data_IF_869782602211
#
_entry.id   IF_869782602211
#
_cell.length_a   1.000
_cell.length_b   1.000
_cell.length_c   1.000
_cell.angle_alpha   90.00
_cell.angle_beta   90.00
_cell.angle_gamma   90.00
#
_symmetry.space_group_name_H-M   'P 1'
#
loop_
_entity.id
_entity.type
_entity.pdbx_description
1 polymer ?
#
# COMPACT_ATOMS: atom_id res chain seq x y z
N UNK A 1 -6.80 -66.45 10.26
CA UNK A 1 -7.47 -65.08 10.42
C UNK A 1 -5.52 -64.28 10.61
N UNK A 2 -5.28 -63.98 9.56
CA UNK A 2 -4.24 -63.03 9.54
C UNK A 2 -4.84 -61.43 9.52
N UNK A 3 -4.08 -60.82 10.27
CA UNK A 3 -4.68 -59.24 10.69
C UNK A 3 -4.29 -58.35 9.67
N UNK A 4 -5.18 -57.23 8.99
CA UNK A 4 -4.84 -57.10 7.76
C UNK A 4 -4.32 -55.19 8.63
N UNK A 5 -2.97 -55.32 8.45
CA UNK A 5 -2.11 -54.16 8.85
C UNK A 5 -2.39 -53.15 8.10
N UNK A 6 -3.37 -52.04 8.34
CA UNK A 6 -3.79 -50.87 7.93
C UNK A 6 -2.72 -49.94 7.70
N UNK A 7 -1.54 -50.01 7.07
CA UNK A 7 -0.78 -48.90 6.94
C UNK A 7 -1.28 -47.27 6.59
N UNK A 8 -1.27 -46.95 7.78
CA UNK A 8 -1.56 -45.63 7.43
C UNK A 8 -0.67 -44.89 6.57
N UNK A 9 -0.72 -44.54 5.44
CA UNK A 9 -0.09 -43.64 4.60
C UNK A 9 -0.31 -42.28 5.18
N UNK A 10 0.79 -42.11 5.75
CA UNK A 10 1.30 -40.56 6.05
C UNK A 10 1.51 -39.99 4.82
N UNK A 11 0.68 -39.45 4.21
CA UNK A 11 0.73 -38.27 3.11
C UNK A 11 1.43 -37.30 3.29
N UNK A 12 2.93 -38.10 3.19
CA UNK A 12 4.51 -36.56 2.96
C UNK A 12 3.49 -35.58 1.61
N UNK A 13 2.96 -34.65 2.34
CA UNK A 13 3.32 -33.74 1.47
C UNK A 13 4.68 -33.05 1.05
N UNK A 14 4.86 -33.34 -0.57
CA UNK A 14 5.70 -33.53 -1.11
C UNK A 14 6.21 -31.93 -1.62
N UNK A 15 6.73 -31.13 -0.58
CA UNK A 15 7.05 -29.93 -0.73
C UNK A 15 7.94 -29.64 -1.62
N UNK A 16 7.85 -29.75 -3.43
CA UNK A 16 8.45 -29.18 -4.50
C UNK A 16 9.47 -27.91 -4.09
N UNK A 17 10.93 -28.04 -3.90
CA UNK A 17 11.28 -27.12 -3.45
C UNK A 17 11.47 -26.02 -4.86
N UNK A 18 11.59 -26.11 -5.90
CA UNK A 18 11.33 -25.32 -7.29
C UNK A 18 9.84 -24.61 -7.23
N UNK A 19 8.87 -25.26 -6.35
CA UNK A 19 7.81 -25.19 -6.82
C UNK A 19 7.29 -23.88 -5.70
N UNK A 20 7.88 -23.78 -4.03
CA UNK A 20 8.14 -22.56 -3.14
C UNK A 20 8.94 -21.93 -3.37
N UNK A 21 9.93 -21.99 -4.21
CA UNK A 21 11.06 -21.04 -4.69
C UNK A 21 10.10 -19.76 -5.47
N UNK A 22 9.52 -20.45 -6.23
CA UNK A 22 8.66 -19.84 -7.88
C UNK A 22 7.86 -18.92 -7.13
N UNK A 23 7.11 -19.37 -6.20
CA UNK A 23 6.20 -18.55 -5.22
C UNK A 23 6.56 -17.79 -4.44
N UNK A 24 7.92 -17.60 -3.49
CA UNK A 24 8.03 -16.99 -2.93
C UNK A 24 8.93 -15.24 -3.86
N UNK A 25 9.58 -16.53 -4.94
CA UNK A 25 10.23 -15.03 -5.82
C UNK A 25 8.92 -14.27 -6.84
N UNK A 26 7.84 -14.90 -6.66
CA UNK A 26 6.38 -14.31 -7.03
C UNK A 26 6.21 -12.63 -6.51
N UNK A 27 5.85 -13.35 -4.60
CA UNK A 27 5.49 -12.82 -3.80
C UNK A 27 6.39 -11.26 -3.39
N UNK A 28 7.88 -11.55 -3.57
CA UNK A 28 8.67 -10.69 -3.36
C UNK A 28 8.86 -9.68 -4.39
N UNK A 29 8.63 -10.09 -5.55
CA UNK A 29 8.26 -9.47 -7.03
C UNK A 29 7.15 -8.06 -6.75
N UNK A 30 5.90 -8.64 -6.47
CA UNK A 30 4.86 -8.24 -6.35
C UNK A 30 5.36 -7.21 -4.77
N UNK A 31 5.56 -7.58 -3.84
CA UNK A 31 5.81 -6.37 -3.38
C UNK A 31 6.62 -5.16 -3.31
N UNK A 32 7.79 -5.71 -4.19
CA UNK A 32 8.78 -4.53 -4.12
C UNK A 32 7.97 -3.50 -5.32
N UNK A 33 7.10 -4.17 -6.24
CA UNK A 33 6.65 -3.26 -7.16
C UNK A 33 5.12 -2.44 -6.73
N UNK A 34 4.82 -3.06 -5.39
CA UNK A 34 4.01 -2.24 -4.59
C UNK A 34 4.38 -1.34 -4.10
N UNK A 35 6.04 -1.19 -3.52
CA UNK A 35 6.60 -0.49 -3.13
C UNK A 35 7.22 0.94 -3.48
N UNK A 36 7.29 0.38 -4.73
CA UNK A 36 8.10 1.22 -5.74
C UNK A 36 6.68 2.27 -6.06
N UNK A 37 5.42 1.72 -6.78
CA UNK A 37 4.48 2.62 -6.81
C UNK A 37 4.01 3.27 -5.83
N UNK A 38 3.82 3.12 -4.33
CA UNK A 38 3.72 3.66 -3.36
C UNK A 38 4.54 4.66 -3.00
N UNK A 39 5.92 4.77 -3.47
CA UNK A 39 7.05 5.32 -3.39
C UNK A 39 6.70 6.14 -4.56
N UNK A 40 6.49 6.25 -5.33
CA UNK A 40 6.41 7.12 -6.51
C UNK A 40 5.64 8.36 -6.02
N UNK A 41 4.26 7.52 -5.62
CA UNK A 41 3.09 8.37 -5.24
C UNK A 41 3.64 9.41 -4.09
N UNK A 42 4.50 8.68 -3.40
CA UNK A 42 4.44 10.05 -2.07
C UNK A 42 5.68 10.84 -2.70
N UNK A 43 6.95 10.33 -3.82
CA UNK A 43 7.29 11.27 -4.02
C UNK A 43 6.64 12.31 -5.02
N UNK A 44 6.10 12.26 -5.77
CA UNK A 44 5.18 13.23 -6.71
C UNK A 44 4.42 13.94 -5.48
N UNK A 45 3.67 13.26 -4.76
CA UNK A 45 3.44 14.71 -3.37
C UNK A 45 4.01 15.59 -2.89
N UNK A 46 5.26 15.00 -2.58
CA UNK A 46 6.66 15.68 -1.73
C UNK A 46 6.88 16.40 -2.80
N UNK A 47 7.37 16.44 -4.10
CA UNK A 47 7.61 17.27 -4.96
C UNK A 47 6.51 18.60 -5.70
N UNK A 48 5.46 18.36 -5.06
CA UNK A 48 4.78 19.33 -5.48
C UNK A 48 5.11 20.19 -4.17
N UNK A 49 5.25 20.25 -3.18
CA UNK A 49 5.93 21.45 -1.72
C UNK A 49 6.98 21.57 -2.45
N UNK A 50 7.65 21.00 -3.05
CA UNK A 50 9.30 21.51 -3.57
C UNK A 50 9.06 22.70 -4.55
N UNK A 51 8.07 22.18 -5.48
CA UNK A 51 7.99 23.40 -6.57
C UNK A 51 6.97 24.97 -6.13
N UNK A 52 6.62 24.75 -4.87
CA UNK A 52 6.15 25.07 -4.47
C UNK A 52 6.94 26.88 -3.36
N UNK A 53 8.56 26.92 -4.11
CA UNK A 53 9.32 27.40 -3.89
C UNK A 53 8.52 29.31 -4.42
N UNK A 54 7.87 29.77 -5.39
CA UNK A 54 7.03 30.72 -5.40
C UNK A 54 5.90 30.52 -4.21
N UNK A 55 5.92 31.89 -3.34
CA UNK A 55 5.40 32.16 -2.56
C UNK A 55 3.65 32.45 -2.81
N UNK A 56 3.11 31.50 -3.71
CA UNK A 56 1.64 31.81 -3.93
C UNK A 56 1.36 30.55 -3.90
N UNK A 57 2.24 28.88 -3.59
CA UNK A 57 1.58 27.95 -3.69
C UNK A 57 1.77 26.76 -2.34
N UNK A 58 0.69 26.99 -1.47
CA UNK A 58 0.93 26.12 -0.38
C UNK A 58 0.53 24.76 -0.49
N UNK A 59 0.88 23.93 -1.27
CA UNK A 59 1.60 22.51 -1.87
C UNK A 59 -0.20 21.78 -2.28
N UNK A 60 -0.23 20.94 -2.77
CA UNK A 60 -1.27 20.06 -3.37
C UNK A 60 -2.02 19.25 -2.02
N UNK A 61 -3.21 19.42 -1.60
CA UNK A 61 -4.31 18.52 -0.97
C UNK A 61 -3.70 17.14 -0.96
N UNK A 62 -4.31 16.40 -0.07
CA UNK A 62 -2.99 14.36 -0.13
C UNK A 62 -4.42 13.78 -0.69
N UNK A 63 -5.83 14.91 -0.41
CA UNK A 63 -6.60 13.40 -1.06
C UNK A 63 -5.93 12.85 -2.52
N UNK A 64 -6.35 13.84 -3.81
CA UNK A 64 -6.19 13.12 -5.26
C UNK A 64 -4.74 11.30 -4.63
N UNK A 65 -3.97 12.11 -4.09
CA UNK A 65 -2.57 11.16 -3.50
C UNK A 65 -3.06 9.56 -2.92
N UNK A 66 -4.01 10.25 -2.37
CA UNK A 66 -4.37 9.00 -1.62
C UNK A 66 -5.43 8.19 -1.91
N UNK A 67 -6.39 8.80 -3.03
CA UNK A 67 -6.96 7.79 -3.70
C UNK A 67 -6.55 6.95 -4.91
N UNK A 68 -4.95 7.38 -5.12
CA UNK A 68 -4.32 6.74 -6.07
C UNK A 68 -4.00 5.56 -5.31
N UNK A 69 -3.33 5.95 -4.37
CA UNK A 69 -2.51 4.86 -3.60
C UNK A 69 -3.62 3.59 -2.85
N UNK A 70 -4.80 3.99 -3.23
CA UNK A 70 -6.02 3.31 -2.75
C UNK A 70 -6.30 1.89 -4.00
N UNK A 71 -5.80 2.32 -5.18
CA UNK A 71 -6.00 1.50 -6.30
C UNK A 71 -4.76 0.48 -5.92
N UNK A 72 -3.49 1.21 -5.37
CA UNK A 72 -2.00 0.19 -5.14
C UNK A 72 -2.99 -1.16 -4.58
N UNK A 73 -3.65 -0.21 -3.07
CA UNK A 73 -3.77 -1.23 -2.02
C UNK A 73 -5.04 -2.05 -2.79
N UNK A 74 -6.17 -2.16 -3.70
CA UNK A 74 -7.10 -2.78 -4.47
C UNK A 74 -6.54 -3.98 -5.51
N UNK A 75 -5.66 -3.15 -6.19
CA UNK A 75 -4.62 -4.14 -6.69
C UNK A 75 -3.96 -5.48 -6.01
N UNK A 76 -3.29 -5.08 -4.59
CA UNK A 76 -2.69 -6.13 -3.88
C UNK A 76 -4.25 -7.29 -3.51
N UNK A 77 -5.17 -6.56 -2.98
CA UNK A 77 -6.24 -7.16 -2.49
C UNK A 77 -6.78 -8.14 -3.71
N UNK A 78 -7.01 -8.12 -5.09
CA UNK A 78 -6.97 -8.64 -5.81
C UNK A 78 -6.01 -9.83 -6.15
N UNK A 79 -4.82 -9.21 -5.86
CA UNK A 79 -3.48 -10.41 -6.27
C UNK A 79 -4.14 -11.51 -4.98
N UNK A 80 -3.93 -11.34 -3.46
CA UNK A 80 -4.65 -11.83 -2.31
C UNK A 80 -5.12 -13.16 -2.85
N UNK A 81 -6.40 -12.88 -3.25
CA UNK A 81 -7.58 -13.16 -4.05
C UNK A 81 -7.44 -14.08 -4.70
N UNK A 82 -7.13 -14.15 -6.00
CA UNK A 82 -6.48 -14.70 -7.21
C UNK A 82 -5.55 -16.14 -6.64
N UNK A 83 -4.73 -15.61 -5.73
CA UNK A 83 -3.33 -16.16 -5.20
C UNK A 83 -4.19 -17.25 -4.10
N UNK A 84 -5.10 -16.80 -3.56
CA UNK A 84 -6.61 -17.95 -2.55
C UNK A 84 -6.57 -19.21 -2.95
N UNK A 85 -7.31 -18.37 -4.32
CA UNK A 85 -8.10 -19.52 -5.06
C UNK A 85 -7.23 -20.32 -6.19
N UNK A 86 -5.95 -20.19 -6.18
CA UNK A 86 -4.89 -20.91 -6.88
C UNK A 86 -4.11 -21.99 -5.74
N UNK A 87 -4.68 -21.87 -4.34
CA UNK A 87 -4.02 -22.54 -3.63
C UNK A 87 -2.26 -22.36 -2.74
N UNK A 88 -2.05 -20.90 -3.15
CA UNK A 88 -1.00 -20.67 -3.36
C UNK A 88 -0.80 -19.77 -2.14
N UNK A 89 -0.53 -20.64 -0.71
CA UNK A 89 -1.12 -19.38 0.86
C UNK A 89 0.21 -18.47 1.25
N UNK A 90 1.15 -19.00 0.77
CA UNK A 90 2.43 -17.90 0.95
C UNK A 90 2.43 -16.64 0.07
N UNK A 91 1.94 -16.30 -1.22
CA UNK A 91 1.16 -15.15 -1.69
C UNK A 91 0.05 -14.67 -0.92
N UNK A 92 -0.76 -15.47 -0.68
CA UNK A 92 -2.10 -14.86 -0.18
C UNK A 92 -1.94 -14.17 0.87
N UNK A 93 -1.42 -14.80 2.29
CA UNK A 93 -0.70 -14.11 3.29
C UNK A 93 -0.01 -12.95 3.15
N UNK A 94 1.18 -13.17 2.17
CA UNK A 94 2.13 -11.89 1.49
C UNK A 94 1.20 -10.73 1.68
N UNK A 95 0.48 -10.44 0.44
CA UNK A 95 -0.16 -10.20 -0.24
C UNK A 95 -1.22 -9.55 1.05
N UNK A 96 -1.91 -10.31 1.91
CA UNK A 96 -2.97 -9.27 3.14
C UNK A 96 -2.14 -8.96 3.89
N UNK A 97 -0.86 -9.55 4.07
CA UNK A 97 -0.43 -8.15 5.14
C UNK A 97 0.03 -7.20 4.68
N UNK A 98 0.54 -7.02 3.15
CA UNK A 98 0.94 -5.74 2.51
C UNK A 98 -0.63 -4.89 2.56
N UNK A 99 -1.92 -5.39 2.10
CA UNK A 99 -2.99 -4.78 2.09
C UNK A 99 -2.88 -4.18 3.37
N UNK A 100 -3.29 -4.44 4.82
CA UNK A 100 -2.96 -4.07 5.60
C UNK A 100 -1.98 -3.50 6.17
N UNK A 101 -0.52 -3.63 5.78
CA UNK A 101 0.32 -2.33 6.12
C UNK A 101 -0.31 -1.18 5.21
N UNK A 102 -0.86 -1.04 3.71
CA UNK A 102 -0.71 -0.18 2.67
C UNK A 102 -2.24 0.91 3.76
N UNK A 103 -2.91 0.00 4.44
CA UNK A 103 -4.17 0.50 4.73
C UNK A 103 -3.64 1.57 6.22
N UNK A 104 -2.98 0.55 6.72
CA UNK A 104 -2.48 1.72 8.10
C UNK A 104 -1.69 2.42 7.93
N UNK A 105 -1.01 2.54 6.63
CA UNK A 105 -0.15 3.57 5.94
C UNK A 105 -0.83 5.05 5.31
N UNK A 106 -1.77 4.59 4.77
CA UNK A 106 -2.63 5.78 4.23
C UNK A 106 -3.85 6.54 5.53
N UNK A 107 -4.31 5.71 6.50
CA UNK A 107 -4.79 6.13 7.40
C UNK A 107 -4.07 7.42 8.59
N UNK A 108 -2.47 6.72 8.17
CA UNK A 108 -1.58 7.54 8.76
C UNK A 108 -1.23 8.45 8.17
N UNK A 109 -1.21 8.64 6.74
CA UNK A 109 -0.73 9.55 5.73
C UNK A 109 -2.04 10.62 5.78
N UNK A 110 -3.12 10.12 5.67
CA UNK A 110 -4.47 11.35 5.87
C UNK A 110 -4.31 12.04 6.95
N UNK A 111 -3.88 11.75 7.93
CA UNK A 111 -4.20 12.27 9.34
C UNK A 111 -2.63 13.47 9.49
N UNK A 112 -1.63 12.77 9.17
CA UNK A 112 -0.06 13.54 9.19
C UNK A 112 -0.58 14.35 7.73
N UNK A 113 -1.05 14.51 6.07
CA UNK A 113 -1.11 15.20 5.54
C UNK A 113 -1.74 16.35 5.55
N UNK A 114 -3.32 16.19 6.28
CA UNK A 114 -4.17 17.11 6.38
C UNK A 114 -3.77 18.23 7.71
N UNK A 115 -2.61 17.79 8.19
CA UNK A 115 -2.43 18.47 9.55
C UNK A 115 -0.97 19.73 8.74
N UNK A 116 -0.10 19.14 7.75
CA UNK A 116 0.89 19.46 7.13
C UNK A 116 0.03 20.35 6.17
N UNK A 117 -1.05 20.10 5.47
CA UNK A 117 -1.83 21.05 4.60
C UNK A 117 -2.68 22.13 4.94
N UNK A 118 -2.85 21.78 6.48
CA UNK A 118 -3.55 23.46 7.25
C UNK A 118 -2.50 24.27 7.57
N UNK A 119 -1.56 23.41 8.38
CA UNK A 119 -0.31 24.45 8.31
C UNK A 119 -0.16 25.20 7.60
N UNK A 120 0.43 25.12 6.36
CA UNK A 120 0.85 25.60 4.92
C UNK A 120 0.31 26.38 4.61
N UNK A 121 -1.34 26.38 4.96
CA UNK A 121 -2.66 26.88 4.44
C UNK A 121 -2.69 28.47 5.28
N UNK A 122 -2.52 28.16 6.77
CA UNK A 122 -2.72 28.92 7.64
C UNK A 122 -1.15 29.94 7.53
N UNK A 123 0.10 29.74 7.52
CA UNK A 123 1.41 30.32 7.58
C UNK A 123 0.98 30.99 5.72
N UNK A 124 0.09 30.55 4.80
CA UNK A 124 0.46 31.62 3.54
C UNK A 124 -0.68 32.52 4.37
N UNK A 125 -2.01 32.16 4.61
CA UNK A 125 -2.69 33.43 5.30
C UNK A 125 -2.21 34.50 5.70
N UNK A 126 -0.89 33.99 6.79
CA UNK A 126 -0.73 34.77 7.82
C UNK A 126 0.33 35.85 6.65
N UNK A 127 1.03 35.33 6.10
CA UNK A 127 1.89 35.84 4.73
C UNK A 127 0.77 36.80 3.88
N UNK A 128 -0.70 37.09 3.78
CA UNK A 128 -1.17 37.81 2.84
C UNK A 128 -1.31 37.00 1.99
N UNK A 129 -0.91 35.65 1.31
CA UNK A 129 -1.24 35.49 -0.18
C UNK A 129 -2.29 33.98 -0.26
N UNK A 130 -2.67 34.28 0.43
CA UNK A 130 -4.10 32.95 0.34
C UNK A 130 -5.03 33.07 1.11
N UNK A 131 -5.62 33.91 1.92
CA UNK A 131 -6.80 34.37 2.74
C UNK A 131 -8.14 33.83 1.96
N UNK A 132 -8.28 34.21 0.68
CA UNK A 132 -9.51 34.55 -0.15
C UNK A 132 -9.46 32.89 -1.01
N UNK A 133 -9.11 31.87 -0.44
CA UNK A 133 -8.91 30.76 -1.09
C UNK A 133 -10.19 29.94 0.04
N UNK A 134 -11.30 28.87 -0.32
CA UNK A 134 -11.89 28.51 0.40
C UNK A 134 -10.98 27.56 1.54
N UNK A 135 -11.36 28.10 3.30
CA UNK A 135 -10.82 26.94 3.97
C UNK A 135 -11.17 25.76 3.97
N UNK A 136 -10.24 24.77 4.51
CA UNK A 136 -10.13 23.23 4.13
C UNK A 136 -11.29 22.71 4.92
N UNK A 137 -12.07 22.00 4.71
CA UNK A 137 -13.29 21.41 5.08
C UNK A 137 -12.89 20.86 6.83
N UNK A 138 -13.26 21.07 7.67
CA UNK A 138 -13.06 20.84 8.92
C UNK A 138 -13.78 19.44 9.12
#
# INVERSE_FOLDING_TARGET
MTPRSSRMDSGRVSTDPERTGRAVAVSVGLAVLELLALGLIWLFWISSYWSAFDAQDYGAPPGPYLQTAMFVAAAALVAAVVAGVRRVPVVAVTQLVMVLAICAALTSAKVAGERIYESSYRDACLSGLACDAPSPPR
#
